data_IF_446304242689
#
_entry.id   IF_446304242689
#
_cell.length_a   1.000
_cell.length_b   1.000
_cell.length_c   1.000
_cell.angle_alpha   90.00
_cell.angle_beta   90.00
_cell.angle_gamma   90.00
#
_symmetry.space_group_name_H-M   'P 1'
#
loop_
_entity.id
_entity.type
_entity.pdbx_description
1 polymer ?
#
# COMPACT_ATOMS: atom_id res chain seq x y z
N UNK A 1 -59.42 28.34 -1.01
CA UNK A 1 -58.45 28.43 -0.02
C UNK A 1 -57.15 28.29 -0.75
N UNK A 2 -56.62 29.01 -1.66
CA UNK A 2 -54.99 28.74 -2.10
C UNK A 2 -54.28 28.32 -0.85
N UNK A 3 -53.42 26.91 -1.21
CA UNK A 3 -52.44 26.42 -0.32
C UNK A 3 -51.41 27.97 0.39
N UNK A 4 -51.33 28.60 1.27
CA UNK A 4 -50.56 29.49 1.49
C UNK A 4 -49.42 28.91 2.10
N UNK A 5 -48.88 27.91 1.47
CA UNK A 5 -47.44 27.14 2.02
C UNK A 5 -47.08 26.46 0.46
N UNK A 6 -45.97 26.79 0.41
CA UNK A 6 -45.22 25.74 -0.19
C UNK A 6 -43.85 24.72 0.18
N UNK A 7 -44.01 23.51 -0.16
CA UNK A 7 -43.35 22.54 0.40
C UNK A 7 -42.78 22.33 -0.71
N UNK A 8 -41.01 22.01 -0.50
CA UNK A 8 -40.00 21.27 -0.78
C UNK A 8 -39.11 20.11 -0.78
N UNK A 9 -39.43 19.10 -1.54
CA UNK A 9 -38.75 17.90 -0.61
C UNK A 9 -37.25 17.85 -0.85
N UNK A 10 -36.21 16.96 -0.16
CA UNK A 10 -34.82 16.77 -0.14
C UNK A 10 -34.63 16.12 -1.19
N UNK A 11 -33.70 15.82 -2.35
CA UNK A 11 -32.93 15.03 -2.62
C UNK A 11 -31.84 14.52 -1.87
N UNK A 12 -31.93 12.62 -1.99
CA UNK A 12 -30.53 11.66 -1.21
C UNK A 12 -29.76 11.94 -2.62
N UNK A 13 -28.40 12.67 -2.61
CA UNK A 13 -27.08 12.22 -3.27
C UNK A 13 -26.57 10.93 -3.00
N UNK A 14 -26.48 10.93 -1.86
CA UNK A 14 -26.02 9.73 -1.23
C UNK A 14 -26.89 9.31 0.19
N UNK A 15 -26.71 7.80 0.13
CA UNK A 15 -27.11 7.25 1.65
C UNK A 15 -25.77 6.33 1.89
N UNK A 16 -25.60 6.34 3.22
CA UNK A 16 -24.48 5.35 3.94
C UNK A 16 -25.60 4.08 4.26
N UNK A 17 -24.96 2.93 4.05
CA UNK A 17 -26.06 2.06 4.32
C UNK A 17 -25.29 1.80 5.91
N UNK A 18 -23.67 1.12 5.82
CA UNK A 18 -23.32 0.88 7.15
C UNK A 18 -21.89 1.26 7.43
N UNK A 19 -21.04 1.96 8.59
CA UNK A 19 -19.24 1.79 8.59
C UNK A 19 -19.35 0.61 9.09
N UNK A 20 -18.48 0.36 7.87
CA UNK A 20 -17.28 -1.29 8.38
C UNK A 20 -16.16 -0.76 9.38
N UNK A 21 -15.39 0.01 8.82
CA UNK A 21 -14.06 0.73 9.53
C UNK A 21 -14.43 1.87 9.55
N UNK A 22 -13.48 2.08 10.98
CA UNK A 22 -13.24 4.04 11.33
C UNK A 22 -12.13 3.77 12.24
N UNK A 23 -10.79 4.31 11.55
CA UNK A 23 -10.15 4.56 12.58
C UNK A 23 -8.72 5.60 11.75
N UNK A 24 -7.94 5.69 12.80
CA UNK A 24 -6.56 6.37 12.58
C UNK A 24 -5.39 5.47 13.14
N UNK A 25 -4.37 6.00 12.31
CA UNK A 25 -3.31 4.95 12.89
C UNK A 25 -2.28 5.75 12.39
N UNK A 26 -0.78 5.51 13.50
CA UNK A 26 0.23 6.13 12.50
C UNK A 26 1.43 4.76 12.31
N UNK A 27 1.76 4.91 11.41
CA UNK A 27 2.53 3.58 11.04
C UNK A 27 3.80 3.94 10.76
N UNK A 28 4.71 2.53 10.92
CA UNK A 28 6.22 2.84 10.82
C UNK A 28 6.54 3.33 9.07
N UNK A 29 7.54 3.86 8.88
CA UNK A 29 7.67 4.04 7.66
C UNK A 29 8.21 2.65 6.94
N UNK A 30 8.08 1.73 7.25
CA UNK A 30 8.57 0.11 6.43
C UNK A 30 7.33 -0.45 6.82
N UNK A 31 6.15 0.04 7.12
CA UNK A 31 4.66 -0.72 6.57
C UNK A 31 4.28 -1.33 5.71
N UNK A 32 4.05 -2.69 5.54
CA UNK A 32 3.54 -3.20 4.36
C UNK A 32 2.50 -3.80 5.09
N UNK A 33 1.41 -4.11 4.24
CA UNK A 33 0.10 -4.62 3.77
C UNK A 33 0.10 -5.21 2.66
N UNK A 34 -0.04 -6.75 2.34
CA UNK A 34 -0.19 -7.27 1.13
C UNK A 34 -1.43 -6.93 0.28
N UNK A 35 -2.46 -6.38 0.76
CA UNK A 35 -3.37 -5.82 0.37
C UNK A 35 -4.53 -6.90 0.35
N UNK A 36 -5.80 -6.37 -0.06
CA UNK A 36 -7.18 -6.69 -0.05
C UNK A 36 -8.32 -6.70 -0.54
N UNK A 37 -9.43 -7.17 -1.23
CA UNK A 37 -10.18 -6.79 -1.93
C UNK A 37 -11.98 -7.09 -1.78
N UNK A 38 -13.04 -5.78 -1.39
CA UNK A 38 -13.98 -6.18 -0.56
C UNK A 38 -15.08 -5.55 -1.32
N UNK A 39 -15.91 -5.95 -1.09
CA UNK A 39 -17.47 -5.22 -1.62
C UNK A 39 -18.23 -4.09 -1.49
N UNK A 40 -17.11 -2.83 -0.56
CA UNK A 40 -17.39 -1.59 0.11
C UNK A 40 -16.45 -0.98 -0.70
N UNK A 41 -17.04 0.56 -0.20
CA UNK A 41 -15.97 1.84 -0.33
C UNK A 41 -14.98 1.70 1.32
N UNK A 42 -13.93 2.14 0.40
CA UNK A 42 -12.91 2.44 1.18
C UNK A 42 -11.80 3.58 1.13
N UNK A 43 -11.90 4.84 2.11
CA UNK A 43 -11.44 6.17 1.72
C UNK A 43 -10.68 5.93 2.67
N UNK A 44 -9.68 6.48 2.18
CA UNK A 44 -7.58 6.57 2.46
C UNK A 44 -7.52 8.09 2.89
N UNK A 45 -6.99 8.91 3.94
CA UNK A 45 -6.45 10.20 4.02
C UNK A 45 -5.07 9.75 4.50
N UNK A 46 -4.51 10.71 4.21
CA UNK A 46 -3.08 10.56 4.53
C UNK A 46 -2.94 12.49 5.40
N UNK A 47 -3.06 12.01 6.89
CA UNK A 47 -2.71 13.20 7.92
C UNK A 47 -0.90 13.94 7.49
N UNK A 48 -0.55 12.60 7.79
CA UNK A 48 1.38 13.24 7.88
C UNK A 48 2.49 11.96 6.82
N UNK A 49 3.35 12.66 6.67
CA UNK A 49 4.23 11.86 5.27
C UNK A 49 3.21 11.32 4.00
N UNK A 50 3.64 10.55 3.68
CA UNK A 50 3.25 9.94 2.27
C UNK A 50 3.57 8.52 2.42
N UNK A 51 2.49 7.58 1.98
CA UNK A 51 2.30 5.88 0.88
C UNK A 51 1.88 5.91 -0.16
N UNK A 52 2.98 4.71 -0.50
CA UNK A 52 2.31 4.09 -1.93
C UNK A 52 1.21 3.42 -1.35
N UNK A 53 0.07 3.72 -2.69
CA UNK A 53 -0.86 3.37 -2.71
C UNK A 53 -1.03 2.50 -4.22
N UNK A 54 -1.79 0.95 -3.99
CA UNK A 54 -1.93 0.12 -5.16
C UNK A 54 -3.79 0.55 -5.47
N UNK A 55 -4.08 0.21 -6.32
CA UNK A 55 -5.20 -0.07 -6.89
C UNK A 55 -5.68 -0.18 -8.58
N UNK A 56 -5.78 -1.78 -7.91
CA UNK A 56 -5.70 -2.51 -9.18
C UNK A 56 -4.41 -2.80 -9.56
N UNK A 57 -4.13 -2.43 -10.96
CA UNK A 57 -2.79 -2.31 -11.30
C UNK A 57 -1.86 -0.89 -11.65
N UNK A 58 -2.92 0.05 -10.80
CA UNK A 58 -2.63 1.12 -10.75
C UNK A 58 -1.62 1.70 -9.42
N UNK A 59 -0.15 1.80 -9.88
CA UNK A 59 0.24 2.68 -8.37
C UNK A 59 0.63 4.11 -8.51
N UNK A 60 0.30 4.49 -7.44
CA UNK A 60 0.49 6.13 -6.75
C UNK A 60 1.03 6.38 -5.25
N UNK A 61 1.35 7.85 -4.92
CA UNK A 61 2.06 7.87 -3.93
C UNK A 61 0.51 8.98 -3.92
N UNK A 62 0.36 8.51 -2.22
CA UNK A 62 -0.79 9.76 -1.71
C UNK A 62 0.06 10.00 -0.87
N UNK A 63 0.07 11.74 -0.50
CA UNK A 63 0.91 12.65 0.49
C UNK A 63 -0.03 13.15 1.25
N UNK A 64 0.66 13.74 2.59
CA UNK A 64 -0.22 14.55 3.20
C UNK A 64 -1.03 15.60 2.98
N UNK A 65 -2.01 15.59 3.39
CA UNK A 65 -3.34 16.45 2.92
C UNK A 65 -4.20 16.10 1.62
N UNK A 66 -3.63 14.84 1.22
CA UNK A 66 -4.18 13.70 -0.13
C UNK A 66 -5.19 12.72 0.61
N UNK A 67 -6.13 12.69 -0.33
CA UNK A 67 -7.15 11.63 -0.07
C UNK A 67 -7.30 10.96 -1.35
N UNK A 68 -7.83 9.51 -1.29
CA UNK A 68 -8.58 8.23 -2.34
C UNK A 68 -9.63 7.89 -1.74
N UNK A 69 -10.25 7.10 -2.95
CA UNK A 69 -11.14 6.33 -2.68
C UNK A 69 -10.75 4.74 -3.50
N UNK A 70 -10.91 3.90 -2.58
CA UNK A 70 -11.11 2.44 -3.11
C UNK A 70 -12.83 1.83 -3.24
N UNK A 71 -12.98 2.01 -4.89
CA UNK A 71 -14.09 1.29 -5.25
C UNK A 71 -14.36 -0.48 -4.52
N UNK A 72 -15.80 -0.62 -4.48
CA UNK A 72 -15.89 -1.91 -4.17
C UNK A 72 -14.91 -2.90 -5.33
N UNK A 73 -14.59 -4.15 -4.81
CA UNK A 73 -14.07 -5.02 -6.09
C UNK A 73 -12.78 -4.95 -6.08
N UNK A 74 -12.39 -3.73 -6.06
CA UNK A 74 -10.99 -3.14 -6.52
C UNK A 74 -9.89 -3.79 -5.59
N UNK A 75 -9.05 -4.09 -6.25
CA UNK A 75 -7.89 -4.74 -5.33
C UNK A 75 -7.13 -3.61 -4.96
N UNK A 76 -6.71 -3.35 -3.37
CA UNK A 76 -5.78 -2.42 -3.18
C UNK A 76 -4.90 -2.80 -2.06
N UNK A 77 -3.80 -2.08 -2.00
CA UNK A 77 -3.34 -2.36 -0.72
C UNK A 77 -2.03 -1.13 -0.23
N UNK A 78 -1.39 -0.54 0.93
CA UNK A 78 -0.78 0.31 1.22
C UNK A 78 0.38 0.08 2.15
N UNK A 79 1.14 0.59 1.33
CA UNK A 79 3.25 0.77 2.21
C UNK A 79 3.65 1.90 1.96
N UNK A 80 4.20 1.63 3.39
CA UNK A 80 5.23 3.20 3.53
C UNK A 80 6.25 3.24 2.66
N UNK A 81 6.73 4.58 2.41
CA UNK A 81 8.46 4.51 1.79
C UNK A 81 9.70 4.04 1.78
N UNK A 82 9.71 3.77 3.22
CA UNK A 82 11.24 3.58 3.88
C UNK A 82 11.53 4.72 4.34
N UNK A 83 10.69 6.37 4.14
CA UNK A 83 11.68 7.09 4.15
C UNK A 83 10.62 7.80 5.42
N UNK A 84 9.46 8.20 5.62
CA UNK A 84 8.90 9.08 6.19
C UNK A 84 7.47 8.51 7.03
N UNK A 85 7.17 8.21 8.44
CA UNK A 85 6.44 7.34 9.00
C UNK A 85 5.23 8.14 8.72
N UNK A 86 4.24 7.70 7.85
CA UNK A 86 2.73 8.24 7.82
C UNK A 86 2.04 7.75 8.71
N UNK A 87 0.81 8.90 8.90
CA UNK A 87 -0.29 8.74 9.94
C UNK A 87 -1.55 9.21 9.13
N UNK A 88 -2.42 7.99 8.66
CA UNK A 88 -3.31 7.46 8.16
C UNK A 88 -4.56 7.59 8.47
N UNK A 89 -5.84 8.02 8.12
CA UNK A 89 -7.33 7.85 8.30
C UNK A 89 -8.16 7.01 7.31
N UNK A 90 -8.62 5.65 7.87
CA UNK A 90 -9.50 4.81 6.97
C UNK A 90 -10.93 5.07 7.27
N UNK A 91 -11.41 5.03 6.48
CA UNK A 91 -13.36 4.67 6.64
C UNK A 91 -13.75 4.13 5.68
N UNK A 92 -13.73 2.37 6.28
CA UNK A 92 -14.60 1.55 5.10
C UNK A 92 -16.22 1.71 5.55
N UNK A 93 -16.64 1.96 4.31
CA UNK A 93 -18.36 1.82 4.16
C UNK A 93 -19.49 1.34 2.95
N UNK A 94 -20.19 1.02 2.96
CA UNK A 94 -21.28 0.38 2.47
C UNK A 94 -22.23 2.01 1.47
N UNK A 95 -22.15 2.37 0.37
CA UNK A 95 -22.77 3.25 -0.54
C UNK A 95 -23.28 2.76 -1.68
N UNK A 96 -24.36 2.25 -2.01
CA UNK A 96 -25.15 1.99 -3.57
C UNK A 96 -25.25 3.27 -4.26
N UNK A 97 -25.20 4.60 -3.94
CA UNK A 97 -25.60 5.68 -4.44
C UNK A 97 -24.79 5.81 -5.72
N UNK A 98 -25.48 6.33 -7.04
CA UNK A 98 -24.72 6.65 -7.96
C UNK A 98 -23.13 7.33 -8.11
N UNK A 99 -23.84 8.28 -7.44
CA UNK A 99 -22.62 9.37 -7.01
C UNK A 99 -21.46 8.86 -6.40
N UNK A 100 -21.45 8.06 -5.90
CA UNK A 100 -19.73 7.30 -5.55
C UNK A 100 -18.96 7.20 -6.91
N UNK A 101 -19.48 7.12 -7.91
CA UNK A 101 -18.59 7.33 -9.23
C UNK A 101 -17.93 7.94 -9.52
N UNK A 102 -18.49 9.50 -8.82
CA UNK A 102 -17.01 10.76 -8.45
C UNK A 102 -15.81 10.52 -8.10
N UNK A 103 -15.97 9.43 -7.37
CA UNK A 103 -14.41 9.58 -6.59
C UNK A 103 -13.74 8.49 -7.31
N UNK A 104 -13.67 7.65 -8.25
CA UNK A 104 -13.45 6.52 -8.94
C UNK A 104 -12.18 7.01 -9.66
N UNK A 105 -11.05 6.45 -9.26
CA UNK A 105 -9.59 6.78 -9.61
C UNK A 105 -9.29 8.04 -9.36
N UNK A 106 -9.59 9.08 -8.45
CA UNK A 106 -9.42 10.05 -8.07
C UNK A 106 -8.47 10.69 -6.72
N UNK A 107 -7.68 11.28 -6.81
CA UNK A 107 -6.81 11.76 -5.41
C UNK A 107 -7.91 13.49 -5.28
N UNK A 108 -8.02 13.63 -4.36
CA UNK A 108 -8.64 15.01 -3.89
C UNK A 108 -7.37 15.32 -3.00
N UNK A 109 -7.12 17.01 -3.00
CA UNK A 109 -6.54 18.20 -1.86
C UNK A 109 -7.78 18.13 -1.40
N UNK A 110 -7.39 17.77 0.04
CA UNK A 110 -8.19 18.69 1.43
C UNK A 110 -7.84 19.94 1.50
N UNK A 111 -8.80 21.15 1.42
CA UNK A 111 -9.31 22.55 2.12
C UNK A 111 -8.99 21.85 3.35
N UNK A 112 -8.55 23.49 4.35
CA UNK A 112 -8.73 23.91 5.62
C UNK A 112 -10.22 23.40 5.75
N UNK A 113 -11.17 23.50 5.22
CA UNK A 113 -12.70 23.40 5.88
C UNK A 113 -13.03 21.84 5.89
N UNK A 114 -12.57 21.74 4.74
CA UNK A 114 -12.80 19.71 4.60
C UNK A 114 -11.86 18.74 5.35
N UNK A 115 -10.81 19.27 6.24
CA UNK A 115 -9.90 18.44 7.05
C UNK A 115 -10.40 18.90 8.25
N UNK A 116 -11.25 19.77 8.76
CA UNK A 116 -12.06 20.59 9.68
C UNK A 116 -12.64 19.08 9.80
N UNK A 117 -13.99 18.89 8.99
CA UNK A 117 -14.90 18.20 8.82
C UNK A 117 -14.61 16.74 9.13
N UNK A 118 -13.55 16.43 8.13
CA UNK A 118 -13.52 15.16 8.43
C UNK A 118 -12.80 14.91 9.73
N UNK A 119 -12.27 15.50 10.81
CA UNK A 119 -11.57 16.02 11.90
C UNK A 119 -13.18 15.01 13.14
N UNK A 120 -14.31 16.42 12.56
CA UNK A 120 -15.12 16.38 13.14
C UNK A 120 -15.86 15.26 13.43
N UNK A 121 -16.21 14.42 12.04
CA UNK A 121 -16.61 13.30 11.34
C UNK A 121 -15.57 12.07 12.31
N UNK A 122 -13.81 12.05 12.32
CA UNK A 122 -13.42 10.76 13.01
C UNK A 122 -13.76 11.12 14.67
N UNK A 123 -13.92 12.27 15.15
CA UNK A 123 -13.97 12.20 16.41
C UNK A 123 -15.62 11.89 16.93
N UNK A 124 -16.26 12.11 16.29
CA UNK A 124 -17.89 11.47 16.20
C UNK A 124 -17.60 10.16 16.03
N UNK A 125 -17.28 9.55 15.14
CA UNK A 125 -17.31 8.25 15.01
C UNK A 125 -16.57 7.31 15.77
N UNK A 126 -15.21 7.99 16.59
CA UNK A 126 -14.31 7.02 17.28
C UNK A 126 -15.28 7.11 18.71
N UNK A 127 -16.17 8.65 19.31
CA UNK A 127 -17.00 8.84 20.13
C UNK A 127 -17.86 6.99 20.35
N UNK A 128 -18.57 6.85 19.58
CA UNK A 128 -18.81 5.30 19.14
C UNK A 128 -19.11 3.88 18.63
N UNK A 129 -17.79 4.05 18.00
CA UNK A 129 -16.96 3.02 17.32
C UNK A 129 -15.71 2.64 17.26
N UNK A 130 -14.79 1.64 17.89
CA UNK A 130 -13.44 1.31 17.76
C UNK A 130 -13.00 0.27 17.59
N UNK A 131 -11.71 -0.09 17.47
CA UNK A 131 -11.19 -1.12 16.82
C UNK A 131 -11.01 -2.43 17.63
N UNK A 132 -11.41 -3.56 17.39
CA UNK A 132 -11.25 -5.04 18.40
C UNK A 132 -10.09 -4.61 18.93
N UNK A 133 -8.99 -4.93 18.32
CA UNK A 133 -7.71 -4.38 18.64
C UNK A 133 -6.81 -3.63 17.98
N UNK A 134 -6.73 -2.32 18.43
CA UNK A 134 -6.26 -1.37 18.02
C UNK A 134 -4.54 -1.49 17.47
N UNK A 135 -4.42 -2.52 18.29
CA UNK A 135 -2.86 -2.64 18.29
C UNK A 135 -2.19 -4.06 16.86
N UNK A 136 -3.27 -3.91 16.20
CA UNK A 136 -3.46 -4.95 14.94
C UNK A 136 -3.94 -4.37 13.72
N UNK A 137 -3.19 -3.12 12.77
CA UNK A 137 -3.66 -2.82 11.87
C UNK A 137 -4.27 -3.73 11.03
N UNK A 138 -4.01 -4.96 10.88
CA UNK A 138 -4.47 -6.44 9.95
C UNK A 138 -5.36 -6.90 10.70
N UNK A 139 -6.22 -6.32 11.39
CA UNK A 139 -7.48 -7.02 12.42
C UNK A 139 -8.87 -6.22 12.58
N UNK A 140 -8.99 -5.33 11.34
CA UNK A 140 -10.28 -4.12 11.18
C UNK A 140 -11.69 -4.47 11.53
N UNK A 141 -11.57 -5.37 12.80
CA UNK A 141 -13.25 -5.56 13.29
C UNK A 141 -13.41 -4.38 14.26
N UNK A 142 -14.79 -3.82 13.76
CA UNK A 142 -15.10 -2.90 14.51
C UNK A 142 -16.08 -3.40 15.84
N UNK A 143 -15.96 -2.89 17.31
CA UNK A 143 -17.40 -2.86 18.06
C UNK A 143 -17.82 -1.61 18.25
N UNK A 144 -19.30 -1.61 18.57
CA UNK A 144 -19.75 -0.08 19.02
C UNK A 144 -19.53 -0.31 20.65
N UNK A 145 -19.33 1.43 21.23
CA UNK A 145 -19.03 1.42 22.04
C UNK A 145 -20.35 1.44 22.79
N UNK A 146 -20.92 1.32 24.18
CA UNK A 146 -21.94 1.45 24.72
C UNK A 146 -21.81 1.88 26.35
N UNK A 147 -22.13 2.45 26.98
CA UNK A 147 -22.96 3.60 26.66
C UNK A 147 -22.27 4.64 25.33
N UNK A 148 -22.80 5.10 24.14
CA UNK A 148 -22.16 6.04 23.63
C UNK A 148 -23.31 7.58 23.42
N UNK A 149 -22.49 8.61 23.49
CA UNK A 149 -23.55 9.76 23.07
C UNK A 149 -25.18 9.86 22.19
N UNK A 150 -25.70 10.62 22.46
CA UNK A 150 -27.26 10.55 22.19
C UNK A 150 -26.62 10.95 20.52
N UNK A 151 -27.57 10.01 20.09
CA UNK A 151 -27.22 10.55 18.20
C UNK A 151 -26.05 10.23 17.31
N UNK A 152 -25.28 9.81 18.08
CA UNK A 152 -23.69 9.72 17.58
C UNK A 152 -23.44 9.12 16.50
N UNK A 153 -23.87 7.36 16.18
CA UNK A 153 -24.09 6.90 15.34
C UNK A 153 -24.99 7.85 13.96
N UNK A 154 -25.81 8.58 14.40
CA UNK A 154 -26.77 9.18 12.80
C UNK A 154 -25.70 10.00 12.65
N UNK A 155 -25.05 11.05 13.35
CA UNK A 155 -24.46 12.06 13.28
C UNK A 155 -22.86 11.28 12.95
N UNK A 156 -22.35 10.34 12.58
CA UNK A 156 -21.26 10.26 12.56
C UNK A 156 -21.43 9.92 10.53
N UNK A 157 -23.05 9.20 10.39
CA UNK A 157 -23.61 8.79 8.61
C UNK A 157 -24.02 10.29 8.19
N UNK A 158 -24.25 11.49 9.20
CA UNK A 158 -24.56 12.51 9.05
C UNK A 158 -23.04 13.10 8.23
N UNK A 159 -22.31 13.73 8.52
CA UNK A 159 -21.11 14.13 8.95
C UNK A 159 -20.19 13.47 7.18
N UNK A 160 -20.40 11.96 7.32
CA UNK A 160 -19.53 11.29 5.92
C UNK A 160 -20.43 11.76 5.17
N UNK A 161 -21.92 11.62 5.02
CA UNK A 161 -22.71 12.59 4.00
C UNK A 161 -22.44 13.52 3.21
N UNK A 162 -22.22 14.69 4.07
CA UNK A 162 -22.05 15.85 4.29
C UNK A 162 -20.61 15.78 3.80
N UNK A 163 -19.32 15.45 3.79
CA UNK A 163 -18.39 15.32 3.62
C UNK A 163 -17.96 14.89 2.35
N UNK A 164 -18.45 13.80 1.81
CA UNK A 164 -18.68 13.28 -0.05
C UNK A 164 -19.37 14.58 -0.65
N UNK A 165 -20.88 14.95 0.09
CA UNK A 165 -20.96 16.24 -0.83
C UNK A 165 -20.04 17.46 -1.11
N UNK A 166 -19.23 17.66 0.38
CA UNK A 166 -18.22 19.17 0.33
C UNK A 166 -17.29 18.44 -1.39
N UNK A 167 -16.57 17.13 -0.91
CA UNK A 167 -16.01 16.48 -1.55
C UNK A 167 -16.05 16.40 -3.58
N UNK A 168 -17.47 16.41 -3.58
CA UNK A 168 -18.04 16.58 -5.09
C UNK A 168 -17.90 17.97 -5.44
N UNK A 169 -18.41 18.82 -4.68
CA UNK A 169 -17.63 20.01 -4.99
C UNK A 169 -16.17 20.54 -5.02
N UNK A 170 -15.13 19.67 -4.71
CA UNK A 170 -13.82 19.98 -4.77
C UNK A 170 -13.30 20.43 -5.77
N UNK A 171 -12.45 21.34 -6.66
CA UNK A 171 -11.86 21.13 -7.30
C UNK A 171 -10.33 21.14 -7.73
N UNK A 172 -10.03 20.87 -6.64
CA UNK A 172 -8.72 20.40 -6.31
C UNK A 172 -8.39 19.22 -6.21
N UNK A 173 -8.84 18.47 -7.46
CA UNK A 173 -8.75 17.39 -7.92
C UNK A 173 -7.37 16.69 -8.06
N UNK A 174 -6.39 16.45 -7.50
CA UNK A 174 -4.96 15.72 -8.04
C UNK A 174 -5.31 14.92 -9.14
N UNK A 175 -5.11 14.71 -10.52
CA UNK A 175 -5.34 13.81 -11.27
C UNK A 175 -4.19 12.87 -11.03
N UNK A 176 -4.60 11.50 -11.02
CA UNK A 176 -3.81 10.23 -10.61
C UNK A 176 -2.45 10.68 -11.87
N UNK A 177 -1.70 11.76 -11.79
CA UNK A 177 -0.49 11.73 -12.10
C UNK A 177 0.34 10.12 -11.99
N UNK A 178 -0.23 9.18 -12.74
CA UNK A 178 0.97 7.99 -12.35
C UNK A 178 2.26 8.58 -13.12
N UNK A 179 2.61 8.65 -11.06
CA UNK A 179 4.26 8.87 -11.03
C UNK A 179 5.05 7.71 -11.41
N UNK A 180 5.37 7.86 -12.74
CA UNK A 180 5.98 5.76 -13.37
C UNK A 180 6.96 6.24 -12.67
N UNK A 181 7.09 6.72 -11.36
CA UNK A 181 8.37 6.11 -10.19
C UNK A 181 8.09 6.00 -8.85
N UNK A 182 8.68 5.34 -8.31
CA UNK A 182 8.88 4.26 -7.07
C UNK A 182 10.13 4.65 -6.16
N UNK A 183 9.91 4.74 -5.11
CA UNK A 183 10.64 5.01 -4.11
C UNK A 183 11.45 3.65 -3.53
N UNK A 184 12.69 3.43 -3.53
CA UNK A 184 13.36 1.73 -3.47
C UNK A 184 14.49 2.52 -2.56
N UNK A 185 14.49 1.93 -1.41
CA UNK A 185 15.98 2.54 -0.77
C UNK A 185 16.04 3.78 -0.91
N UNK A 186 15.01 4.48 -0.72
CA UNK A 186 15.41 6.12 -1.10
C UNK A 186 15.80 6.90 -2.22
N UNK A 187 16.13 5.91 -3.14
CA UNK A 187 15.76 6.36 -4.48
C UNK A 187 14.49 6.34 -5.44
N UNK A 188 14.65 7.52 -6.20
CA UNK A 188 13.44 7.33 -7.33
C UNK A 188 13.40 6.61 -8.16
N UNK A 189 12.44 5.85 -8.88
CA UNK A 189 13.20 4.24 -9.45
C UNK A 189 12.02 4.62 -10.32
N UNK A 190 11.80 4.36 -11.77
CA UNK A 190 10.75 4.50 -12.63
C UNK A 190 10.26 3.06 -12.74
N UNK A 191 8.05 3.11 -13.43
CA UNK A 191 7.83 2.51 -12.82
C UNK A 191 8.61 0.88 -13.37
N UNK A 192 9.33 0.51 -14.99
CA UNK A 192 9.82 -0.44 -15.26
C UNK A 192 10.80 -1.26 -14.65
N UNK A 193 11.70 -0.25 -14.21
CA UNK A 193 12.74 -0.49 -12.53
C UNK A 193 12.11 -1.20 -11.41
N UNK A 194 11.10 -0.78 -11.32
CA UNK A 194 10.01 -1.35 -10.22
C UNK A 194 9.83 -3.21 -10.99
N UNK A 195 8.80 -2.93 -11.48
CA UNK A 195 8.63 -4.10 -12.52
C UNK A 195 9.92 -5.43 -12.57
N UNK A 196 10.65 -4.46 -12.92
CA UNK A 196 12.11 -5.09 -12.92
C UNK A 196 12.90 -6.02 -11.43
N UNK A 197 12.44 -5.21 -10.28
CA UNK A 197 12.50 -5.30 -9.48
C UNK A 197 11.59 -6.61 -8.65
N UNK A 198 10.60 -6.25 -8.77
CA UNK A 198 9.62 -7.03 -8.61
C UNK A 198 9.39 -8.52 -9.31
N UNK A 199 9.78 -8.77 -10.07
CA UNK A 199 9.62 -10.06 -11.06
C UNK A 199 11.29 -10.79 -10.35
N UNK A 200 12.30 -10.47 -9.82
CA UNK A 200 13.42 -10.49 -9.60
C UNK A 200 13.53 -11.25 -8.11
N UNK A 201 12.52 -10.40 -7.14
CA UNK A 201 12.06 -10.65 -5.81
C UNK A 201 11.20 -12.09 -5.57
N UNK A 202 10.17 -11.64 -6.89
CA UNK A 202 8.95 -13.00 -6.79
C UNK A 202 10.06 -14.18 -7.62
N UNK A 203 10.82 -14.21 -8.41
CA UNK A 203 11.27 -15.51 -8.59
C UNK A 203 12.94 -16.10 -8.11
N UNK A 204 13.55 -15.26 -6.73
CA UNK A 204 14.41 -15.28 -5.64
C UNK A 204 15.05 -17.17 -6.28
N UNK A 205 13.43 -18.05 -5.79
CA UNK A 205 14.10 -19.47 -6.00
C UNK A 205 13.82 -19.95 -7.78
N UNK A 206 13.63 -19.09 -8.41
CA UNK A 206 14.02 -19.54 -10.06
C UNK A 206 15.37 -19.41 -10.52
N UNK A 207 15.25 -19.67 -12.18
CA UNK A 207 16.62 -19.35 -12.34
C UNK A 207 16.11 -18.87 -13.81
N UNK A 208 16.32 -17.25 -13.86
CA UNK A 208 15.96 -16.08 -14.63
C UNK A 208 17.56 -15.84 -15.02
N UNK A 209 17.53 -15.38 -16.25
CA UNK A 209 18.02 -14.91 -17.46
C UNK A 209 17.76 -13.24 -17.30
N UNK A 210 18.41 -12.87 -17.84
CA UNK A 210 18.25 -10.83 -18.55
C UNK A 210 17.31 -11.17 -19.53
N UNK A 211 16.95 -11.97 -20.82
CA UNK A 211 16.38 -12.29 -21.48
C UNK A 211 15.04 -12.48 -20.84
N UNK A 212 14.50 -13.41 -19.66
CA UNK A 212 13.40 -13.35 -19.33
C UNK A 212 12.45 -12.28 -18.38
N UNK A 213 13.83 -11.72 -17.96
CA UNK A 213 13.56 -9.93 -17.68
C UNK A 213 12.85 -9.39 -18.60
N UNK A 214 13.45 -9.08 -19.60
CA UNK A 214 13.45 -8.02 -20.79
C UNK A 214 11.58 -8.51 -20.93
N UNK A 215 11.85 -10.06 -21.44
CA UNK A 215 10.62 -10.48 -22.11
C UNK A 215 8.92 -9.69 -21.08
N UNK A 216 9.19 -10.07 -19.96
CA UNK A 216 8.34 -9.82 -18.77
C UNK A 216 8.12 -8.65 -18.60
N UNK A 217 9.07 -7.73 -18.66
CA UNK A 217 8.67 -6.31 -18.41
C UNK A 217 8.21 -5.67 -20.56
N UNK A 218 8.58 -6.01 -21.20
CA UNK A 218 7.93 -5.93 -22.94
C UNK A 218 8.90 -4.98 -23.14
N UNK A 219 10.40 -5.40 -23.08
CA UNK A 219 11.55 -4.62 -23.42
C UNK A 219 12.88 -5.42 -23.82
N UNK A 220 13.75 -4.70 -25.00
CA UNK A 220 15.40 -5.41 -25.22
C UNK A 220 15.93 -5.35 -24.08
N UNK A 221 17.00 -6.45 -24.36
CA UNK A 221 18.11 -6.94 -23.15
C UNK A 221 18.69 -5.69 -22.57
N UNK A 222 19.59 -4.83 -23.81
CA UNK A 222 20.52 -3.77 -23.35
C UNK A 222 19.41 -2.25 -23.24
N UNK A 223 18.01 -2.34 -23.33
CA UNK A 223 17.65 -1.01 -22.48
C UNK A 223 17.08 -1.87 -21.04
N UNK A 224 16.65 -3.00 -20.74
CA UNK A 224 16.64 -3.54 -19.35
C UNK A 224 17.75 -3.27 -18.29
N UNK A 225 19.27 -3.55 -19.33
CA UNK A 225 20.14 -3.97 -18.67
C UNK A 225 20.78 -2.08 -18.32
N UNK A 226 20.57 -1.23 -19.62
CA UNK A 226 20.93 0.50 -19.31
C UNK A 226 19.99 1.01 -18.37
N UNK A 227 18.67 0.93 -18.38
CA UNK A 227 17.68 1.38 -17.17
C UNK A 227 17.95 0.98 -16.08
N UNK A 228 18.17 -0.11 -16.04
CA UNK A 228 18.69 -0.84 -14.37
C UNK A 228 20.02 -0.19 -14.00
N UNK A 229 21.01 -0.11 -14.70
CA UNK A 229 22.32 0.72 -13.93
C UNK A 229 21.94 2.10 -13.85
N UNK A 230 21.05 2.16 -14.32
CA UNK A 230 20.75 4.05 -13.85
C UNK A 230 20.40 4.10 -12.36
N UNK A 231 19.90 3.40 -11.53
CA UNK A 231 19.25 3.13 -10.87
C UNK A 231 20.28 2.14 -9.70
N UNK A 232 20.94 1.30 -10.18
CA UNK A 232 21.81 0.55 -9.17
C UNK A 232 22.99 0.19 -9.61
N UNK A 233 24.31 0.34 -8.83
CA UNK A 233 25.41 0.35 -8.95
C UNK A 233 25.58 -1.08 -9.72
N UNK A 234 25.21 -1.96 -9.76
CA UNK A 234 25.23 -2.96 -10.08
C UNK A 234 24.39 -3.89 -11.20
N UNK A 235 24.76 -4.64 -12.24
CA UNK A 235 24.03 -5.46 -13.47
C UNK A 235 22.78 -5.95 -12.49
N UNK A 236 21.92 -6.12 -13.68
CA UNK A 236 20.60 -7.21 -12.72
C UNK A 236 21.08 -8.33 -12.42
N UNK A 237 21.58 -9.24 -12.92
CA UNK A 237 22.29 -10.41 -12.88
C UNK A 237 23.09 -10.67 -10.79
N UNK A 238 23.70 -9.14 -11.07
CA UNK A 238 24.28 -9.19 -10.08
C UNK A 238 23.71 -8.96 -8.61
N UNK A 239 22.55 -7.89 -8.76
CA UNK A 239 21.84 -7.81 -7.70
C UNK A 239 20.79 -8.96 -7.55
N UNK A 240 20.62 -9.67 -8.68
CA UNK A 240 19.55 -11.33 -8.68
C UNK A 240 20.61 -11.97 -7.47
N UNK A 241 21.56 -12.36 -7.75
CA UNK A 241 22.49 -12.95 -7.09
C UNK A 241 22.49 -12.22 -5.19
N UNK A 242 22.78 -11.37 -5.24
CA UNK A 242 22.54 -10.44 -4.45
C UNK A 242 21.17 -11.09 -3.13
N UNK A 243 19.84 -11.07 -4.16
CA UNK A 243 18.60 -11.03 -3.35
C UNK A 243 18.91 -13.09 -3.10
N UNK A 244 19.35 -13.95 -3.77
CA UNK A 244 19.41 -15.09 -3.81
C UNK A 244 20.86 -15.68 -2.32
N UNK A 245 21.39 -14.38 -2.36
CA UNK A 245 22.32 -14.82 -0.85
C UNK A 245 21.85 -14.05 0.08
N UNK A 246 20.99 -13.02 0.26
CA UNK A 246 19.90 -12.95 1.27
C UNK A 246 19.24 -13.75 1.85
N UNK A 247 18.27 -14.97 0.70
CA UNK A 247 17.97 -15.60 1.32
C UNK A 247 18.44 -16.77 1.83
N UNK A 248 19.67 -17.33 1.04
CA UNK A 248 20.58 -18.42 1.83
C UNK A 248 21.08 -17.90 3.29
N UNK A 249 21.07 -16.77 3.66
CA UNK A 249 21.36 -16.23 4.92
C UNK A 249 20.03 -16.77 6.04
N UNK A 250 18.98 -16.54 5.33
CA UNK A 250 17.86 -16.77 6.20
C UNK A 250 17.81 -18.48 6.14
N UNK A 251 17.99 -18.87 5.40
CA UNK A 251 18.08 -20.58 5.13
C UNK A 251 19.14 -21.34 5.73
N UNK A 252 20.30 -20.82 6.24
CA UNK A 252 21.58 -20.71 7.06
C UNK A 252 21.12 -20.60 8.54
N UNK A 253 20.51 -19.85 8.95
CA UNK A 253 19.95 -19.02 10.44
C UNK A 253 18.84 -20.59 10.75
N UNK A 254 18.23 -20.78 9.99
CA UNK A 254 17.36 -22.00 10.14
C UNK A 254 17.69 -23.30 10.51
N UNK A 255 18.79 -23.73 10.22
CA UNK A 255 19.78 -24.55 10.17
C UNK A 255 19.03 -25.88 9.96
N UNK A 256 18.22 -26.08 8.75
CA UNK A 256 17.30 -27.04 8.15
C UNK A 256 18.03 -28.03 7.38
N UNK A 257 18.59 -27.05 5.85
CA UNK A 257 18.53 -27.59 5.54
C UNK A 257 20.90 -27.24 5.54
N UNK A 258 21.34 -28.33 4.79
CA UNK A 258 22.85 -28.13 4.10
C UNK A 258 23.27 -27.20 3.69
N UNK A 259 24.03 -26.78 2.71
CA UNK A 259 24.89 -26.21 1.66
C UNK A 259 24.76 -26.42 0.24
N UNK A 260 24.63 -27.52 -0.11
CA UNK A 260 24.50 -27.92 -1.08
C UNK A 260 22.70 -27.70 -1.65
N UNK A 261 21.74 -28.23 -0.50
CA UNK A 261 20.59 -28.12 -0.50
C UNK A 261 20.13 -26.72 -0.57
N UNK A 262 20.76 -25.92 -0.35
CA UNK A 262 20.79 -24.19 -0.50
C UNK A 262 21.15 -23.88 -1.59
N UNK A 263 21.98 -24.60 -1.66
CA UNK A 263 22.52 -24.03 -3.44
C UNK A 263 21.48 -24.40 -4.41
N UNK A 264 21.08 -25.51 -4.32
CA UNK A 264 19.88 -26.48 -5.57
C UNK A 264 19.01 -25.58 -5.44
N UNK A 265 18.10 -25.42 -4.17
CA UNK A 265 16.35 -24.67 -3.62
C UNK A 265 16.98 -23.50 -4.52
N UNK A 266 18.32 -22.51 -4.19
CA UNK A 266 17.90 -21.07 -4.92
C UNK A 266 18.74 -21.26 -6.34
N UNK A 267 18.75 -22.48 -7.16
CA UNK A 267 19.14 -22.95 -8.50
C UNK A 267 20.41 -21.77 -8.53
N UNK A 268 21.24 -22.32 -7.67
CA UNK A 268 23.02 -21.74 -8.34
C UNK A 268 23.66 -23.26 -9.44
N UNK A 269 24.12 -22.57 -10.45
CA UNK A 269 24.65 -23.45 -11.19
C UNK A 269 25.66 -24.55 -10.39
N UNK A 270 26.55 -24.54 -9.50
CA UNK A 270 27.31 -25.68 -8.59
C UNK A 270 26.82 -24.86 -7.29
N UNK A 271 27.61 -25.72 -6.54
CA UNK A 271 27.83 -25.14 -4.87
C UNK A 271 29.18 -24.14 -4.64
N UNK A 272 30.48 -24.71 -6.00
CA UNK A 272 31.10 -23.54 -6.00
C UNK A 272 30.86 -22.20 -5.98
N UNK A 273 29.91 -22.25 -6.74
CA UNK A 273 29.53 -20.68 -8.06
C UNK A 273 29.05 -20.47 -6.79
N UNK A 274 28.02 -20.78 -6.18
CA UNK A 274 27.17 -20.32 -4.85
C UNK A 274 28.01 -20.06 -3.78
N UNK A 275 29.34 -20.65 -4.01
CA UNK A 275 30.07 -20.41 -2.27
C UNK A 275 31.14 -19.10 -2.78
N UNK A 276 31.69 -19.11 -4.38
CA UNK A 276 31.86 -17.66 -4.40
C UNK A 276 31.22 -16.61 -4.56
N UNK A 277 29.88 -16.72 -5.22
CA UNK A 277 28.72 -15.70 -4.61
C UNK A 277 28.57 -14.82 -3.60
N UNK A 278 28.12 -16.07 -2.62
CA UNK A 278 28.18 -15.53 -1.24
C UNK A 278 29.28 -14.97 -0.31
N UNK A 279 30.66 -15.64 -0.56
CA UNK A 279 31.66 -14.84 -0.40
C UNK A 279 31.95 -13.32 -0.88
N UNK A 280 31.22 -13.05 -1.82
CA UNK A 280 31.28 -11.60 -2.25
C UNK A 280 30.33 -10.83 -2.09
N UNK A 281 29.30 -11.09 -1.70
CA UNK A 281 28.16 -10.62 -0.94
C UNK A 281 28.00 -10.50 0.65
N UNK A 282 29.38 -11.24 1.30
CA UNK A 282 29.21 -10.95 2.96
C UNK A 282 30.48 -11.25 3.67
N UNK A 283 31.53 -11.34 2.51
CA UNK A 283 32.88 -11.08 2.90
C UNK A 283 33.06 -12.89 3.59
N UNK A 284 32.46 -13.71 3.78
CA UNK A 284 32.36 -14.76 4.25
C UNK A 284 32.20 -15.99 3.52
N UNK A 285 32.64 -17.33 3.39
CA UNK A 285 32.12 -18.14 3.02
C UNK A 285 30.73 -18.71 3.25
N UNK A 286 29.86 -19.63 3.20
CA UNK A 286 28.73 -19.95 3.49
C UNK A 286 28.89 -20.91 4.78
N UNK A 287 29.80 -21.96 4.53
CA UNK A 287 30.50 -22.42 6.19
C UNK A 287 31.15 -21.58 7.56
N UNK A 288 31.61 -20.51 7.06
CA UNK A 288 32.25 -19.53 7.83
C UNK A 288 31.18 -18.35 8.54
N UNK A 289 30.25 -18.17 7.80
CA UNK A 289 29.19 -18.07 8.18
C UNK A 289 28.12 -18.54 9.26
N UNK A 290 28.05 -19.79 8.73
CA UNK A 290 27.29 -20.71 9.87
C UNK A 290 27.86 -20.40 10.72
N UNK A 291 29.55 -21.13 11.13
CA UNK A 291 30.13 -21.04 12.32
C UNK A 291 29.73 -19.73 13.17
N UNK A 292 30.18 -18.78 11.92
CA UNK A 292 29.40 -16.80 13.08
C UNK A 292 28.61 -17.26 13.76
N UNK A 293 27.30 -17.70 13.58
CA UNK A 293 25.97 -17.74 14.07
C UNK A 293 25.34 -18.68 15.08
N UNK A 294 26.61 -19.68 15.33
CA UNK A 294 26.37 -20.79 16.62
C UNK A 294 27.28 -21.20 17.54
N UNK A 295 28.02 -20.11 17.15
CA UNK A 295 29.06 -19.80 18.75
C UNK A 295 28.43 -18.24 19.04
#
# INVERSE_FOLDING_TARGET
>A
MEDKFTGFGFERVFNIDRIITLFYMELSKNFYYDGEQHDFWEMVYIDKGEMICTADKNRFILKSGEMTFHKPNEFHNLSGNNAVAPNVSIISFECKSRAMKHFEGKIFRLSAEEKSLLSTLFSEGLSCFRLEDAHNPLLQRMEKIEPNPFGSSQMTKNLLEIFLIKLCRNTDVVTKTMRQSYVIDGVDVPYHVKEILDFLHENVYGRITVADVARHVGKSESTVKQQFSLYRDSGIMKYYNGLKIKEARRLIREGKFNMTQIADMLHFDNPQYFSKCFKSHTNMTPREYKASIVG
#
